data_IF_586219099778
#
_entry.id   IF_586219099778
#
_cell.length_a   1.000
_cell.length_b   1.000
_cell.length_c   1.000
_cell.angle_alpha   90.00
_cell.angle_beta   90.00
_cell.angle_gamma   90.00
#
_symmetry.space_group_name_H-M   'P 1'
#
loop_
_entity.id
_entity.type
_entity.pdbx_description
1 polymer ?
#
# COMPACT_ATOMS: atom_id res chain seq x y z
N UNK A 1 -21.59 -18.87 11.96
CA UNK A 1 -22.72 -17.23 12.24
C UNK A 1 -21.39 -16.69 11.69
N UNK A 2 -21.26 -15.95 10.40
CA UNK A 2 -20.21 -15.41 10.03
C UNK A 2 -20.37 -14.26 10.93
N UNK A 3 -19.29 -13.67 11.29
CA UNK A 3 -18.90 -12.45 12.72
C UNK A 3 -18.30 -11.34 11.57
N UNK A 4 -18.15 -10.07 12.16
CA UNK A 4 -17.05 -8.84 11.43
C UNK A 4 -16.24 -8.73 12.46
N UNK A 5 -15.12 -8.96 11.81
CA UNK A 5 -13.87 -9.43 12.77
C UNK A 5 -12.70 -7.70 13.27
N UNK A 6 -12.75 -7.22 11.83
CA UNK A 6 -12.44 -5.66 11.91
C UNK A 6 -13.04 -5.03 11.18
N UNK A 7 -13.73 -3.61 11.64
CA UNK A 7 -14.42 -2.72 10.90
C UNK A 7 -13.55 -1.19 10.82
N UNK A 8 -13.41 -0.76 9.61
CA UNK A 8 -13.11 0.39 9.34
C UNK A 8 -13.80 1.28 8.57
N UNK A 9 -14.89 2.36 8.62
CA UNK A 9 -16.03 2.81 7.80
C UNK A 9 -16.57 2.12 7.44
N UNK A 10 -16.35 2.11 5.81
CA UNK A 10 -17.51 1.30 5.57
C UNK A 10 -16.75 0.30 4.61
N UNK A 11 -15.75 -0.52 5.25
CA UNK A 11 -14.74 -1.45 4.85
C UNK A 11 -15.05 -2.40 6.18
N UNK A 12 -14.87 -3.63 5.73
CA UNK A 12 -15.35 -4.71 6.53
C UNK A 12 -14.03 -5.69 6.76
N UNK A 13 -13.76 -6.82 7.50
CA UNK A 13 -13.30 -8.35 6.72
C UNK A 13 -13.60 -9.17 8.16
N UNK A 14 -14.37 -9.91 7.73
CA UNK A 14 -15.30 -11.19 8.42
C UNK A 14 -14.10 -11.89 9.44
N UNK A 15 -14.61 -13.07 10.08
CA UNK A 15 -13.49 -13.98 10.90
C UNK A 15 -13.11 -14.63 9.71
N UNK A 16 -13.13 -15.24 8.83
CA UNK A 16 -12.82 -15.78 7.38
C UNK A 16 -12.12 -15.53 6.65
N UNK A 17 -11.57 -14.35 7.30
CA UNK A 17 -10.86 -12.99 6.33
C UNK A 17 -11.20 -12.73 4.83
N UNK A 18 -12.49 -13.02 4.72
CA UNK A 18 -13.49 -12.30 3.80
C UNK A 18 -13.43 -10.76 3.46
N UNK A 19 -13.38 -10.23 2.80
CA UNK A 19 -13.14 -8.43 2.87
C UNK A 19 -14.30 -7.82 2.23
N UNK A 20 -15.30 -7.05 2.78
CA UNK A 20 -16.29 -6.23 1.94
C UNK A 20 -16.53 -5.00 2.82
N UNK A 21 -16.93 -4.33 1.47
CA UNK A 21 -17.09 -2.64 1.18
C UNK A 21 -18.73 -2.64 1.25
N UNK A 22 -19.43 -1.66 1.84
CA UNK A 22 -20.61 -0.95 1.82
C UNK A 22 -20.50 0.01 0.95
N UNK A 23 -21.14 0.02 -0.06
CA UNK A 23 -21.00 0.68 -1.13
C UNK A 23 -22.94 1.84 -1.25
N UNK A 24 -22.17 2.71 -2.07
CA UNK A 24 -23.85 3.66 -2.14
C UNK A 24 -24.08 4.90 -1.25
N UNK A 25 -24.74 5.03 -1.00
CA UNK A 25 -25.46 6.55 0.02
C UNK A 25 -26.03 5.32 1.12
N UNK A 26 -26.02 6.69 2.12
CA UNK A 26 -26.50 6.33 3.72
C UNK A 26 -27.55 5.70 3.56
N UNK A 27 -28.67 5.73 2.86
CA UNK A 27 -29.77 5.56 3.02
C UNK A 27 -30.41 4.14 1.94
N UNK A 28 -29.25 3.82 1.08
CA UNK A 28 -29.41 3.13 -0.02
C UNK A 28 -28.11 2.18 -0.10
N UNK A 29 -27.73 1.75 0.74
CA UNK A 29 -26.11 0.79 0.21
C UNK A 29 -26.28 -0.78 -0.16
N UNK A 30 -25.19 -0.99 -0.01
CA UNK A 30 -24.94 -2.59 -1.00
C UNK A 30 -23.78 -2.92 -0.37
N UNK A 31 -23.72 -4.33 0.43
CA UNK A 31 -22.42 -5.05 0.23
C UNK A 31 -22.01 -5.68 -0.87
N UNK A 32 -20.49 -5.58 -0.93
CA UNK A 32 -19.92 -5.88 -2.14
C UNK A 32 -18.76 -6.37 -1.40
N UNK A 33 -18.71 -7.86 -1.98
CA UNK A 33 -17.00 -8.77 -1.58
C UNK A 33 -15.74 -8.10 -2.39
N UNK A 34 -14.83 -8.69 -1.41
CA UNK A 34 -13.93 -7.93 -2.04
C UNK A 34 -12.55 -9.13 -2.38
N UNK A 35 -11.75 -9.55 -3.29
CA UNK A 35 -10.80 -10.33 -3.32
C UNK A 35 -9.83 -9.44 -3.35
N UNK A 36 -8.63 -10.05 -1.80
CA UNK A 36 -7.38 -9.64 -2.12
C UNK A 36 -6.27 -10.07 -3.27
N UNK A 37 -5.76 -9.50 -3.86
CA UNK A 37 -4.53 -9.37 -4.81
C UNK A 37 -3.34 -9.74 -3.90
N UNK A 38 -3.13 -9.76 -2.93
CA UNK A 38 -1.94 -10.41 -2.35
C UNK A 38 -1.91 -10.46 -1.47
N UNK A 39 -1.99 -12.51 -0.90
CA UNK A 39 -1.75 -12.94 0.49
C UNK A 39 -1.20 -12.50 1.47
N UNK A 40 -1.21 -12.80 2.65
CA UNK A 40 -0.60 -12.58 3.81
C UNK A 40 -0.71 -10.79 4.06
N UNK A 41 -1.50 -10.36 3.59
CA UNK A 41 -1.60 -8.41 4.07
C UNK A 41 -3.00 -8.52 5.04
N UNK A 42 -2.65 -7.80 6.07
CA UNK A 42 -3.85 -7.32 6.79
C UNK A 42 -5.11 -6.52 6.78
N UNK A 43 -6.15 -6.66 7.46
CA UNK A 43 -7.42 -6.13 6.99
C UNK A 43 -6.77 -3.83 6.21
N UNK A 44 -5.98 -3.47 7.68
CA UNK A 44 -5.32 -1.99 7.77
C UNK A 44 -4.20 -2.13 5.78
N UNK A 45 -3.50 -2.80 5.65
CA UNK A 45 -2.97 -2.98 4.61
C UNK A 45 -3.31 -2.96 3.18
N UNK A 46 -4.75 -3.98 2.97
CA UNK A 46 -5.62 -3.76 2.46
C UNK A 46 -6.10 -2.05 1.63
N UNK A 47 -7.26 -2.11 2.49
CA UNK A 47 -7.16 -0.63 2.66
C UNK A 47 -6.18 0.49 2.67
N UNK A 48 -5.24 0.76 2.72
CA UNK A 48 -4.10 1.56 2.71
C UNK A 48 -3.62 1.54 1.44
N UNK A 49 -3.12 0.28 0.67
CA UNK A 49 -2.73 0.08 -0.24
C UNK A 49 -3.56 -0.18 -1.55
N UNK A 50 -4.56 -0.56 -1.13
CA UNK A 50 -5.82 -0.52 -1.98
C UNK A 50 -5.37 -1.89 -2.69
N UNK A 51 -4.96 -2.84 -1.79
CA UNK A 51 -4.76 -4.31 -2.37
C UNK A 51 -5.94 -5.11 -2.75
N UNK A 52 -6.84 -4.67 -3.49
CA UNK A 52 -8.18 -5.62 -3.75
C UNK A 52 -8.91 -5.15 -4.78
N UNK A 53 -9.93 -6.12 -5.60
CA UNK A 53 -10.69 -6.04 -6.15
C UNK A 53 -11.69 -6.74 -6.02
N UNK A 54 -13.28 -6.00 -6.62
CA UNK A 54 -14.13 -7.00 -6.63
C UNK A 54 -14.67 -8.32 -7.03
N UNK A 55 -15.10 -8.63 -6.25
CA UNK A 55 -15.46 -10.43 -6.25
C UNK A 55 -16.56 -10.68 -7.64
N UNK A 56 -17.21 -9.71 -7.83
CA UNK A 56 -18.55 -9.68 -8.45
C UNK A 56 -20.10 -10.11 -7.41
N UNK A 57 -19.50 -10.53 -6.24
CA UNK A 57 -20.92 -10.85 -5.46
C UNK A 57 -21.24 -9.75 -4.82
N UNK A 58 -22.44 -9.28 -4.23
CA UNK A 58 -22.92 -8.53 -4.38
C UNK A 58 -24.41 -8.21 -3.23
N UNK A 59 -24.78 -7.54 -2.21
CA UNK A 59 -26.10 -8.06 -1.31
C UNK A 59 -27.26 -7.71 -2.86
N UNK A 60 -28.34 -8.01 -1.67
CA UNK A 60 -29.31 -6.67 -1.68
C UNK A 60 -29.23 -5.40 -0.97
N UNK A 61 -29.78 -4.76 -1.60
CA UNK A 61 -29.92 -3.55 -1.36
C UNK A 61 -30.53 -2.87 0.46
N UNK A 62 -29.88 -2.45 0.97
CA UNK A 62 -30.64 -1.75 2.52
C UNK A 62 -30.58 -0.45 3.13
N UNK A 63 -31.23 0.01 3.50
CA UNK A 63 -32.25 1.29 3.77
C UNK A 63 -31.21 1.85 4.90
N UNK A 64 -30.32 1.36 5.61
CA UNK A 64 -29.32 1.67 6.11
C UNK A 64 -27.60 1.14 6.07
N UNK A 65 -26.80 1.73 6.26
CA UNK A 65 -25.16 1.04 6.69
C UNK A 65 -25.40 0.19 7.71
N UNK A 66 -26.22 0.30 8.88
CA UNK A 66 -26.45 -0.05 9.76
C UNK A 66 -27.43 -1.25 9.60
N UNK A 67 -28.24 -1.49 9.05
CA UNK A 67 -29.47 -2.54 8.54
C UNK A 67 -28.41 -3.96 7.96
N UNK A 68 -27.21 -3.00 6.78
CA UNK A 68 -26.87 -4.24 5.71
C UNK A 68 -25.57 -4.48 6.90
N UNK A 69 -25.24 -4.03 7.94
CA UNK A 69 -24.22 -4.86 9.01
C UNK A 69 -25.23 -5.67 9.84
N UNK A 70 -26.42 -5.31 10.79
CA UNK A 70 -26.90 -6.50 11.17
C UNK A 70 -27.16 -7.27 10.18
N UNK A 71 -27.58 -7.44 8.61
CA UNK A 71 -28.00 -8.51 8.18
C UNK A 71 -26.73 -9.42 7.96
N UNK A 72 -25.33 -8.97 7.39
CA UNK A 72 -24.42 -9.60 7.88
C UNK A 72 -23.87 -10.60 9.10
N UNK A 73 -23.90 -9.80 10.39
CA UNK A 73 -24.05 -10.46 11.45
C UNK A 73 -25.38 -11.46 11.63
N UNK A 74 -26.11 -11.50 11.65
CA UNK A 74 -27.50 -12.55 11.54
C UNK A 74 -27.38 -13.67 10.11
N UNK A 75 -26.61 -13.63 9.26
CA UNK A 75 -26.46 -14.19 8.02
C UNK A 75 -27.51 -14.08 7.57
N UNK A 76 -28.24 -13.36 7.09
CA UNK A 76 -29.63 -12.83 6.37
C UNK A 76 -29.05 -12.13 5.02
N UNK A 77 -28.22 -11.69 4.93
CA UNK A 77 -27.82 -11.39 3.43
C UNK A 77 -28.27 -12.35 2.37
N UNK A 78 -28.73 -11.98 1.43
CA UNK A 78 -29.16 -12.78 0.11
C UNK A 78 -27.76 -12.16 -0.87
N UNK A 79 -27.21 -13.19 -1.01
CA UNK A 79 -25.91 -12.65 -2.56
C UNK A 79 -26.24 -13.01 -3.73
N UNK A 80 -26.13 -12.01 -4.42
CA UNK A 80 -25.93 -11.95 -6.17
C UNK A 80 -24.82 -11.99 -6.98
N UNK A 81 -24.73 -12.27 -8.11
CA UNK A 81 -22.88 -12.94 -8.90
C UNK A 81 -23.56 -11.66 -9.78
N UNK A 82 -22.70 -10.19 -9.45
CA UNK A 82 -22.69 -9.32 -10.59
C UNK A 82 -21.45 -9.05 -11.44
N UNK A 83 -21.65 -9.63 -12.97
CA UNK A 83 -21.00 -10.04 -14.21
C UNK A 83 -20.01 -9.28 -14.47
N UNK A 84 -21.15 -7.67 -14.64
CA UNK A 84 -20.17 -6.51 -14.64
C UNK A 84 -19.03 -6.77 -13.87
N UNK A 85 -18.93 -6.34 -12.24
CA UNK A 85 -18.51 -6.31 -11.33
C UNK A 85 -17.22 -7.47 -11.59
N UNK A 86 -17.70 -8.23 -11.72
CA UNK A 86 -16.87 -9.71 -11.60
C UNK A 86 -15.80 -9.30 -12.61
N UNK A 87 -15.76 -9.08 -14.08
CA UNK A 87 -15.47 -8.53 -15.03
C UNK A 87 -14.14 -7.58 -14.89
N UNK A 88 -14.89 -6.63 -14.50
CA UNK A 88 -13.71 -5.38 -14.15
C UNK A 88 -12.62 -5.93 -12.74
N UNK A 89 -13.39 -6.96 -11.99
CA UNK A 89 -12.20 -7.70 -11.20
C UNK A 89 -11.28 -7.95 -11.61
N UNK A 90 -11.72 -8.86 -12.24
CA UNK A 90 -10.97 -10.49 -12.68
C UNK A 90 -9.96 -8.98 -13.96
N UNK A 91 -10.27 -7.83 -14.91
CA UNK A 91 -9.16 -6.77 -15.62
C UNK A 91 -8.64 -6.12 -14.57
N UNK A 92 -8.90 -6.04 -13.79
CA UNK A 92 -7.91 -5.14 -12.67
C UNK A 92 -6.97 -5.69 -11.98
N UNK A 93 -7.13 -7.00 -11.64
CA UNK A 93 -6.05 -8.26 -11.32
C UNK A 93 -5.27 -8.56 -12.25
N UNK A 94 -5.84 -8.69 -14.05
CA UNK A 94 -4.78 -8.68 -14.76
C UNK A 94 -3.99 -7.77 -15.05
N UNK A 95 -4.09 -6.60 -14.98
CA UNK A 95 -3.45 -4.80 -15.65
C UNK A 95 -2.75 -4.77 -14.32
N UNK A 96 -2.87 -5.09 -13.25
CA UNK A 96 -1.66 -4.74 -12.18
C UNK A 96 -0.73 -4.72 -11.97
N UNK A 97 -0.11 -3.40 -11.88
CA UNK A 97 1.68 -3.31 -12.20
C UNK A 97 1.73 -3.46 -10.90
N UNK A 98 3.48 -3.56 -10.01
CA UNK A 98 4.02 -3.68 -9.06
C UNK A 98 3.54 -2.29 -8.56
N UNK A 99 3.79 -1.20 -9.36
CA UNK A 99 3.90 0.40 -8.66
C UNK A 99 2.69 1.08 -9.08
N UNK A 100 1.41 0.42 -9.38
CA UNK A 100 0.06 0.78 -9.48
C UNK A 100 -0.54 1.20 -8.41
N UNK A 101 0.33 0.97 -7.20
CA UNK A 101 -0.37 0.94 -5.88
C UNK A 101 0.27 2.04 -5.25
N UNK A 102 -0.13 3.28 -5.43
CA UNK A 102 0.33 4.65 -4.31
C UNK A 102 -1.55 4.74 -4.55
N UNK A 103 -1.81 4.74 -2.75
CA UNK A 103 -3.37 5.49 -2.91
C UNK A 103 -2.71 7.11 -2.69
N UNK A 104 -3.88 8.00 -2.98
CA UNK A 104 -3.69 9.51 -3.41
C UNK A 104 -2.87 10.47 -2.05
N UNK A 105 -2.78 9.73 -0.79
CA UNK A 105 -2.66 9.95 0.31
C UNK A 105 -1.06 10.10 0.38
N UNK A 106 -0.72 8.80 -0.18
CA UNK A 106 0.81 8.60 -0.13
C UNK A 106 1.61 9.61 -1.52
N UNK A 107 1.16 9.57 -2.31
CA UNK A 107 1.28 10.56 -3.37
C UNK A 107 1.15 11.84 -2.67
N UNK A 108 0.45 12.18 -2.14
CA UNK A 108 -0.05 13.52 -1.71
C UNK A 108 1.63 13.37 -0.42
N UNK A 109 1.55 12.99 0.05
CA UNK A 109 2.34 12.20 1.58
C UNK A 109 3.91 12.78 0.62
N UNK A 110 4.51 12.25 -0.75
CA UNK A 110 5.91 12.29 -1.42
C UNK A 110 5.92 14.06 -1.66
N UNK A 111 4.45 14.18 -2.36
CA UNK A 111 4.72 15.85 -2.65
C UNK A 111 4.76 16.68 -2.04
N UNK A 112 4.20 16.56 -0.47
CA UNK A 112 5.13 17.14 0.30
C UNK A 112 5.97 17.45 1.42
N UNK A 113 7.32 15.84 0.83
CA UNK A 113 8.00 15.85 1.23
C UNK A 113 8.43 14.91 2.22
N UNK A 114 7.08 14.52 3.02
CA UNK A 114 7.38 13.22 3.80
C UNK A 114 7.85 12.02 3.01
N UNK A 115 8.21 11.10 4.26
CA UNK A 115 8.74 9.82 3.88
C UNK A 115 7.48 9.05 3.45
N UNK A 116 7.60 8.48 1.84
CA UNK A 116 6.53 7.55 1.46
C UNK A 116 6.65 6.25 2.28
N UNK A 117 5.89 5.69 2.91
CA UNK A 117 5.91 3.94 3.20
C UNK A 117 6.66 3.50 1.97
N UNK A 118 6.80 2.34 2.25
CA UNK A 118 7.31 1.59 1.30
C UNK A 118 6.28 0.46 1.20
N UNK A 119 5.98 -0.47 -0.04
CA UNK A 119 5.35 -1.03 -0.14
C UNK A 119 5.32 -2.90 0.73
N UNK A 120 4.60 -2.92 1.71
CA UNK A 120 5.17 -4.40 2.58
C UNK A 120 5.18 -5.57 1.76
N UNK A 121 4.97 -5.72 0.40
CA UNK A 121 5.51 -7.41 -0.09
C UNK A 121 6.64 -7.29 -0.66
N UNK A 122 7.32 -5.48 -0.81
CA UNK A 122 8.83 -5.25 -1.63
C UNK A 122 10.01 -6.00 -0.36
N UNK A 123 9.34 -6.28 0.88
CA UNK A 123 10.46 -6.85 2.09
C UNK A 123 10.81 -7.95 1.98
N UNK A 124 12.01 -8.18 2.17
CA UNK A 124 13.04 -7.79 2.75
C UNK A 124 13.62 -6.60 2.20
N UNK A 125 14.26 -5.35 2.65
CA UNK A 125 15.44 -5.07 1.76
C UNK A 125 16.47 -5.85 0.93
N UNK A 126 16.64 -6.09 -0.24
CA UNK A 126 17.81 -6.53 -0.53
C UNK A 126 18.93 -5.47 0.64
N UNK A 127 19.90 -6.40 1.46
CA UNK A 127 20.54 -5.48 1.92
C UNK A 127 21.59 -4.49 0.98
N UNK A 128 20.91 -3.43 1.16
CA UNK A 128 22.34 -2.66 0.46
C UNK A 128 23.36 -2.61 0.61
N UNK A 129 24.24 -2.22 -0.21
CA UNK A 129 25.61 -2.75 0.20
C UNK A 129 25.95 -1.81 1.23
N UNK A 130 26.30 -2.99 2.30
CA UNK A 130 26.85 -2.22 3.84
C UNK A 130 28.17 -1.79 3.65
N UNK A 131 27.84 -0.43 3.15
CA UNK A 131 29.43 0.30 3.43
C UNK A 131 29.63 0.25 4.54
N UNK A 132 30.59 -0.95 4.95
CA UNK A 132 31.05 -1.20 6.52
C UNK A 132 31.54 -0.41 6.91
N UNK A 133 31.35 0.94 6.90
CA UNK A 133 31.97 2.07 7.83
C UNK A 133 31.20 2.49 9.02
N UNK A 134 31.75 1.54 9.74
CA UNK A 134 31.90 2.09 11.49
C UNK A 134 30.86 3.15 11.78
N UNK A 135 29.96 3.66 13.07
CA UNK A 135 29.20 4.53 13.14
C UNK A 135 30.40 5.45 14.19
N UNK A 136 30.45 6.65 13.45
CA UNK A 136 31.29 7.54 13.91
C UNK A 136 31.06 7.87 15.41
N UNK A 137 31.74 6.94 16.49
CA UNK A 137 31.83 7.12 17.81
C UNK A 137 32.48 9.03 17.74
N UNK A 138 31.73 9.17 18.63
CA UNK A 138 32.37 10.79 18.94
C UNK A 138 32.76 10.95 19.98
N UNK A 139 34.17 10.05 20.04
CA UNK A 139 34.56 10.32 21.41
C UNK A 139 36.36 10.61 20.92
N UNK A 140 36.73 11.82 21.47
CA UNK A 140 38.03 12.45 20.46
C UNK A 140 39.05 11.38 21.00
N UNK A 141 40.12 10.42 20.17
CA UNK A 141 41.55 10.53 20.45
C UNK A 141 42.04 9.98 18.96
N UNK A 142 43.14 10.01 18.58
CA UNK A 142 44.09 9.64 17.41
C UNK A 142 43.82 9.27 15.92
N UNK A 143 44.59 10.62 15.49
CA UNK A 143 45.43 10.01 13.44
C UNK A 143 45.53 9.22 13.68
N UNK A 144 44.64 8.69 12.57
CA UNK A 144 45.38 8.57 11.15
C UNK A 144 44.90 9.48 9.99
N UNK A 145 45.83 10.49 9.39
CA UNK A 145 45.56 10.93 8.34
C UNK A 145 45.64 10.18 7.22
N UNK A 146 45.00 10.19 6.33
CA UNK A 146 44.67 9.09 5.00
C UNK A 146 44.93 10.11 3.96
N UNK A 147 46.17 10.46 3.11
CA UNK A 147 46.35 11.27 2.11
C UNK A 147 45.11 10.94 1.16
N UNK A 148 45.00 12.81 1.11
CA UNK A 148 44.02 12.69 0.12
C UNK A 148 44.73 12.81 -1.03
N UNK A 149 44.54 12.30 -2.38
CA UNK A 149 45.28 12.26 -3.73
C UNK A 149 45.56 13.65 -3.99
N UNK A 150 46.27 14.01 -4.31
CA UNK A 150 46.32 15.83 -4.30
C UNK A 150 45.81 15.95 -6.18
N UNK A 151 44.79 16.94 -5.90
CA UNK A 151 44.33 17.63 -7.21
C UNK A 151 45.23 18.21 -8.12
N UNK A 152 45.72 17.40 -9.05
CA UNK A 152 47.10 18.02 -9.70
C UNK A 152 46.53 19.06 -10.19
N UNK A 153 46.23 20.30 -9.68
CA UNK A 153 45.91 21.49 -10.76
C UNK A 153 47.26 21.68 -11.58
N UNK A 154 46.38 21.85 -12.90
CA UNK A 154 47.45 21.95 -14.33
C UNK A 154 47.45 23.61 -14.20
N UNK A 155 48.51 24.39 -13.44
CA UNK A 155 49.20 25.57 -13.95
C UNK A 155 49.83 25.49 -15.30
N UNK A 156 48.34 26.37 -16.22
CA UNK A 156 48.77 26.84 -17.31
C UNK A 156 49.77 28.23 -17.19
N UNK A 157 50.94 27.35 -17.06
CA UNK A 157 51.88 29.15 -17.79
C UNK A 157 52.11 28.82 -18.58
N UNK A 158 52.00 30.40 -19.32
CA UNK A 158 52.61 30.89 -20.24
C UNK A 158 53.90 30.47 -21.01
N UNK A 159 54.17 29.90 -22.30
CA UNK A 159 55.50 30.15 -22.73
C UNK A 159 55.40 31.41 -24.14
N UNK A 160 56.13 32.25 -23.92
CA UNK A 160 55.95 33.57 -24.90
C UNK A 160 57.19 33.02 -25.99
N UNK A 161 57.01 34.22 -26.98
CA UNK A 161 58.17 34.41 -28.23
C UNK A 161 58.15 32.61 -29.26
N UNK A 162 57.85 33.66 -30.43
CA UNK A 162 59.00 34.27 -31.07
C UNK A 162 57.76 35.06 -32.21
#
# INVERSE_FOLDING_TARGET
MTRISKRRERHFIDEHGRLFWINGPETHCYLSEQRQWRRGLGFEEVLIWKQCAPSGLVSQRFASVRAALEAFQADAVQWYQDLYLRRMGDQMAAHRSVDDYKPTAMQQAEARGARVQRQPWLLPEPAGPVCGLPPRFADGAGLLEVPHPHRRRRSGCQLAER
#
